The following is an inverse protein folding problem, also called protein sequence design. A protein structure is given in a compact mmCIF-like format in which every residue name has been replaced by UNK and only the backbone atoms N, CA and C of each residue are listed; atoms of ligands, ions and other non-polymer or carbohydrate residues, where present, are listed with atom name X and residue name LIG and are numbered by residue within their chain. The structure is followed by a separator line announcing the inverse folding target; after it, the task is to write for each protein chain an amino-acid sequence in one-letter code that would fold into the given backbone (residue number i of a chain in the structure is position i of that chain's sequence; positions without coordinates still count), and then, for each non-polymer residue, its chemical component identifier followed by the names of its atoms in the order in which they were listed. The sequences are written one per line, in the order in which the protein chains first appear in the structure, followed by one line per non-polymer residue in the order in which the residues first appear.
data_IF_494728584604
#
_entry.id   IF_494728584604
#
_cell.length_a   1.000
_cell.length_b   1.000
_cell.length_c   1.000
_cell.angle_alpha   90.00
_cell.angle_beta   90.00
_cell.angle_gamma   90.00
#
_symmetry.space_group_name_H-M   'P 1'
#
loop_
_entity.id
_entity.type
_entity.pdbx_description
1 polymer ?
#
# COMPACT_ATOMS: atom_id res chain seq x y z
N UNK A 1 25.17 23.95 -26.25
CA UNK A 1 24.47 25.07 -27.54
C UNK A 1 24.24 25.02 -28.63
N UNK A 2 23.79 24.51 -29.87
CA UNK A 2 22.35 23.96 -29.32
C UNK A 2 22.18 23.14 -30.48
N UNK A 3 21.39 22.31 -31.08
CA UNK A 3 19.94 22.42 -31.50
C UNK A 3 19.50 20.97 -32.13
N UNK A 4 18.49 20.68 -32.48
CA UNK A 4 16.99 20.90 -32.42
C UNK A 4 16.33 19.43 -32.40
N UNK A 5 15.29 19.22 -31.22
CA UNK A 5 14.07 19.12 -31.55
C UNK A 5 13.43 19.33 -32.96
N UNK A 6 13.07 17.56 -33.02
CA UNK A 6 11.04 17.68 -33.61
C UNK A 6 10.22 16.36 -32.93
N UNK A 7 9.27 17.34 -32.16
CA UNK A 7 8.24 16.42 -31.93
C UNK A 7 7.03 16.57 -33.43
N UNK A 8 5.70 15.74 -33.52
CA UNK A 8 5.21 15.63 -32.28
C UNK A 8 3.99 14.68 -33.01
N UNK A 9 3.11 14.15 -32.08
CA UNK A 9 1.57 14.16 -31.80
C UNK A 9 0.51 13.26 -32.78
N UNK A 10 -0.32 11.94 -32.59
CA UNK A 10 -1.86 12.63 -33.36
C UNK A 10 -2.69 11.75 -31.89
N UNK A 11 -3.81 12.99 -31.60
CA UNK A 11 -5.03 12.53 -31.77
C UNK A 11 -5.89 11.54 -30.98
N UNK A 12 -6.31 11.61 -29.59
CA UNK A 12 -7.58 11.28 -29.35
C UNK A 12 -8.85 11.87 -30.15
N UNK A 13 -9.51 10.93 -30.71
CA UNK A 13 -10.80 11.15 -31.56
C UNK A 13 -12.28 11.22 -30.59
N UNK A 14 -12.53 12.41 -29.57
CA UNK A 14 -13.77 12.58 -28.85
C UNK A 14 -15.15 11.80 -29.94
N UNK A 15 -15.58 11.31 -29.65
CA UNK A 15 -17.26 11.10 -30.00
C UNK A 15 -18.19 11.66 -28.98
N UNK A 16 -18.66 13.27 -29.98
CA UNK A 16 -19.37 14.09 -29.62
C UNK A 16 -20.95 13.17 -30.10
N UNK A 17 -21.71 12.75 -29.93
CA UNK A 17 -23.65 12.07 -30.29
C UNK A 17 -23.79 13.68 -30.18
N UNK A 18 -24.95 14.14 -31.33
CA UNK A 18 -25.94 14.79 -31.68
C UNK A 18 -26.80 15.11 -30.13
N UNK A 19 -27.44 16.37 -30.13
CA UNK A 19 -28.31 16.90 -29.73
C UNK A 19 -29.70 16.51 -30.86
N UNK A 20 -30.86 16.16 -30.09
CA UNK A 20 -32.23 16.95 -31.04
C UNK A 20 -33.46 17.28 -30.02
N UNK A 21 -33.56 18.44 -29.68
CA UNK A 21 -34.50 19.00 -29.13
C UNK A 21 -35.87 19.12 -29.74
N UNK A 22 -36.95 18.33 -28.98
CA UNK A 22 -38.36 18.89 -29.60
C UNK A 22 -39.02 19.21 -28.28
N UNK A 23 -39.94 20.70 -28.28
CA UNK A 23 -40.37 21.07 -27.46
C UNK A 23 -42.06 20.66 -27.05
N UNK A 24 -42.43 21.10 -25.68
CA UNK A 24 -43.86 20.88 -25.19
C UNK A 24 -44.65 20.78 -26.10
N UNK A 25 -45.91 20.25 -25.70
CA UNK A 25 -47.26 20.39 -25.14
C UNK A 25 -47.68 19.87 -23.71
N UNK A 26 -48.21 20.76 -22.79
CA UNK A 26 -49.38 20.90 -21.66
C UNK A 26 -50.65 20.24 -21.99
N UNK A 27 -51.10 19.29 -21.43
CA UNK A 27 -52.58 18.98 -21.34
C UNK A 27 -53.42 18.46 -19.88
N UNK A 28 -53.35 19.30 -18.82
CA UNK A 28 -54.00 18.46 -17.75
C UNK A 28 -55.07 17.77 -18.56
N UNK A 29 -55.51 16.54 -17.86
CA UNK A 29 -56.94 16.11 -17.42
C UNK A 29 -56.83 14.69 -16.42
N UNK A 30 -57.34 15.18 -15.24
CA UNK A 30 -57.38 14.14 -14.13
C UNK A 30 -58.45 12.66 -14.76
N UNK A 31 -58.10 12.18 -14.15
CA UNK A 31 -59.13 10.64 -13.97
C UNK A 31 -57.84 9.59 -13.14
N UNK A 32 -59.10 9.07 -11.98
CA UNK A 32 -58.32 7.98 -10.88
C UNK A 32 -58.58 6.71 -11.51
N UNK A 33 -57.40 6.07 -11.66
CA UNK A 33 -57.94 4.73 -11.89
C UNK A 33 -56.56 3.69 -11.48
N UNK A 34 -57.49 2.93 -10.53
CA UNK A 34 -56.60 1.84 -9.56
C UNK A 34 -55.95 0.76 -10.41
N UNK A 35 -54.40 0.64 -11.12
CA UNK A 35 -53.93 -0.46 -11.58
C UNK A 35 -52.77 -0.63 -10.64
N UNK A 36 -52.76 -1.80 -9.76
CA UNK A 36 -51.78 -2.18 -9.30
C UNK A 36 -50.89 -2.98 -10.05
N UNK A 37 -49.87 -2.16 -10.82
CA UNK A 37 -48.56 -2.99 -11.23
C UNK A 37 -48.10 -3.67 -9.88
N UNK A 38 -47.75 -4.97 -9.48
CA UNK A 38 -46.65 -5.62 -8.83
C UNK A 38 -45.42 -5.82 -9.97
N UNK A 39 -44.68 -4.65 -9.56
CA UNK A 39 -43.51 -4.31 -9.52
C UNK A 39 -42.85 -5.50 -8.89
N UNK A 40 -42.37 -6.42 -9.15
CA UNK A 40 -41.42 -7.51 -8.56
C UNK A 40 -40.12 -6.80 -8.81
N UNK A 41 -39.86 -5.92 -7.78
CA UNK A 41 -38.58 -5.33 -7.45
C UNK A 41 -37.91 -6.96 -7.34
N UNK A 42 -37.39 -7.24 -8.24
CA UNK A 42 -36.33 -8.29 -7.81
C UNK A 42 -35.00 -7.73 -6.79
N UNK A 43 -34.78 -7.92 -5.71
CA UNK A 43 -33.95 -7.38 -5.00
C UNK A 43 -32.82 -7.69 -5.05
N UNK A 44 -31.97 -7.14 -6.20
CA UNK A 44 -30.38 -7.44 -6.57
C UNK A 44 -30.39 -7.05 -5.06
N UNK A 45 -29.93 -8.11 -4.69
CA UNK A 45 -29.05 -8.49 -3.40
C UNK A 45 -27.77 -7.28 -3.83
N UNK A 46 -27.40 -7.02 -2.81
CA UNK A 46 -25.80 -5.76 -2.08
C UNK A 46 -25.03 -5.82 -3.38
N UNK A 47 -24.62 -4.92 -4.02
CA UNK A 47 -23.22 -5.25 -4.66
C UNK A 47 -22.27 -6.48 -4.10
N UNK A 48 -20.84 -6.94 -4.94
CA UNK A 48 -20.34 -7.78 -3.95
C UNK A 48 -19.28 -7.21 -3.31
N UNK A 49 -19.11 -5.87 -3.05
CA UNK A 49 -18.05 -5.57 -2.38
C UNK A 49 -19.17 -5.17 -0.34
N UNK A 50 -20.31 -4.64 -1.15
CA UNK A 50 -21.40 -4.68 0.31
C UNK A 50 -21.86 -5.91 1.04
N UNK A 51 -21.40 -6.92 0.54
CA UNK A 51 -22.08 -8.46 0.52
C UNK A 51 -20.42 -8.53 1.63
N UNK A 52 -19.48 -8.48 0.79
CA UNK A 52 -18.21 -8.69 1.49
C UNK A 52 -18.10 -7.44 2.77
N UNK A 53 -18.44 -6.81 3.24
CA UNK A 53 -18.77 -5.36 4.15
C UNK A 53 -19.26 -6.31 5.33
N UNK A 54 -20.77 -6.61 4.73
CA UNK A 54 -21.82 -7.49 6.02
C UNK A 54 -20.99 -8.21 6.55
N UNK A 55 -20.01 -9.10 6.16
CA UNK A 55 -19.35 -10.03 6.28
C UNK A 55 -18.22 -9.86 7.44
N UNK A 56 -18.37 -8.57 7.50
CA UNK A 56 -17.51 -8.34 8.74
C UNK A 56 -17.68 -8.49 10.35
N UNK A 57 -18.64 -7.57 10.18
CA UNK A 57 -19.65 -7.35 11.34
C UNK A 57 -20.43 -9.06 11.95
N UNK A 58 -20.57 -10.31 10.71
CA UNK A 58 -20.39 -11.93 11.44
C UNK A 58 -19.26 -12.26 11.63
N UNK A 59 -17.79 -11.93 11.38
CA UNK A 59 -17.01 -12.57 11.54
C UNK A 59 -16.90 -12.05 13.25
N UNK A 60 -16.95 -10.97 13.71
CA UNK A 60 -17.11 -10.50 15.55
C UNK A 60 -17.72 -9.41 15.49
N UNK A 61 -18.98 -9.21 16.35
CA UNK A 61 -19.58 -8.46 16.48
C UNK A 61 -18.61 -7.45 17.64
N UNK A 62 -18.04 -8.09 18.57
CA UNK A 62 -17.33 -7.33 18.88
C UNK A 62 -15.74 -7.22 18.37
N UNK A 63 -15.04 -5.45 18.87
CA UNK A 63 -13.79 -5.61 18.77
C UNK A 63 -13.04 -5.34 19.70
N UNK A 64 -11.46 -6.14 20.32
CA UNK A 64 -10.91 -6.00 21.41
C UNK A 64 -9.53 -5.30 20.72
N UNK A 65 -9.00 -4.26 21.39
CA UNK A 65 -7.72 -3.35 20.67
C UNK A 65 -6.47 -4.54 21.43
N UNK A 66 -5.55 -5.33 20.13
CA UNK A 66 -4.79 -5.50 20.07
C UNK A 66 -3.46 -5.44 19.22
N UNK A 67 -2.20 -4.89 20.21
CA UNK A 67 -1.07 -4.40 19.73
C UNK A 67 -0.29 -5.64 18.87
N UNK A 68 -0.16 -5.45 17.65
CA UNK A 68 0.80 -6.15 16.55
C UNK A 68 1.98 -6.39 17.22
N UNK A 69 2.95 -6.16 17.98
CA UNK A 69 4.25 -6.62 19.27
C UNK A 69 3.66 -7.60 19.51
N UNK A 70 2.55 -7.92 20.43
CA UNK A 70 2.58 -9.15 21.13
C UNK A 70 2.26 -10.09 20.55
N UNK A 71 2.35 -9.90 19.42
CA UNK A 71 2.07 -11.59 18.65
C UNK A 71 3.59 -11.12 17.56
N UNK A 72 4.31 -10.72 17.01
CA UNK A 72 5.92 -11.12 16.78
C UNK A 72 6.94 -11.21 17.23
N UNK A 73 7.48 -12.80 17.03
CA UNK A 73 8.28 -13.14 17.32
C UNK A 73 9.67 -12.35 17.12
N UNK A 74 10.73 -13.05 18.28
CA UNK A 74 11.71 -12.17 18.36
C UNK A 74 13.01 -12.16 16.74
N UNK A 75 13.28 -10.97 16.72
CA UNK A 75 14.37 -11.72 15.52
C UNK A 75 15.42 -12.03 15.58
N UNK A 76 15.93 -12.78 14.69
CA UNK A 76 17.51 -13.44 14.44
C UNK A 76 18.63 -12.36 14.47
N UNK A 77 18.81 -11.66 15.29
CA UNK A 77 19.96 -11.00 15.48
C UNK A 77 21.01 -11.29 13.99
N UNK A 78 21.53 -12.27 13.68
CA UNK A 78 22.45 -11.99 12.85
C UNK A 78 21.27 -11.42 10.85
N UNK A 79 19.94 -11.86 11.02
CA UNK A 79 19.36 -11.86 10.21
C UNK A 79 19.04 -10.26 10.16
N UNK A 80 18.66 -9.56 11.15
CA UNK A 80 18.15 -8.31 11.61
C UNK A 80 19.70 -7.50 11.19
N UNK A 81 21.26 -7.75 11.32
CA UNK A 81 21.93 -6.77 10.92
C UNK A 81 21.82 -6.78 8.97
N UNK A 82 21.91 -8.09 8.26
CA UNK A 82 21.18 -8.02 7.09
C UNK A 82 20.57 -6.75 6.41
N UNK A 83 18.91 -7.14 7.50
CA UNK A 83 18.01 -6.40 7.13
C UNK A 83 17.91 -4.62 7.71
N UNK A 84 18.91 -4.28 8.79
CA UNK A 84 19.03 -3.18 8.68
C UNK A 84 20.46 -2.67 7.51
N UNK A 85 21.75 -3.34 7.22
CA UNK A 85 22.17 -2.95 6.18
C UNK A 85 21.35 -2.87 5.09
N UNK A 86 20.62 -3.59 4.37
CA UNK A 86 19.77 -3.21 3.31
C UNK A 86 18.83 -1.86 3.76
N UNK A 87 18.36 -1.70 4.72
CA UNK A 87 17.53 -0.83 5.24
C UNK A 87 18.82 0.84 4.69
N UNK A 88 19.68 0.77 5.35
CA UNK A 88 20.51 1.78 5.00
C UNK A 88 21.40 1.96 4.07
N UNK A 89 21.27 0.83 3.14
CA UNK A 89 21.80 1.11 1.40
C UNK A 89 20.48 1.86 0.48
N UNK A 90 19.63 1.60 0.87
CA UNK A 90 18.01 1.81 0.19
C UNK A 90 17.89 3.43 0.36
N UNK A 91 18.30 3.96 1.66
CA UNK A 91 17.89 5.06 2.16
C UNK A 91 19.48 6.08 1.54
N UNK A 92 20.45 5.26 1.42
CA UNK A 92 22.02 6.54 1.14
C UNK A 92 22.89 6.21 0.19
N UNK A 93 21.94 5.05 -0.62
CA UNK A 93 23.00 5.33 -1.90
C UNK A 93 22.64 5.72 -3.13
N UNK A 94 23.20 6.20 -3.64
CA UNK A 94 22.77 6.64 -5.20
C UNK A 94 23.81 6.57 -6.86
N UNK A 95 23.04 5.28 -7.73
CA UNK A 95 21.98 5.26 -7.47
C UNK A 95 21.42 3.85 -6.81
N UNK A 96 20.51 3.65 -6.33
CA UNK A 96 20.12 2.38 -5.40
C UNK A 96 20.14 1.37 -6.49
N UNK A 97 21.00 0.31 -5.49
CA UNK A 97 20.87 -0.96 -6.06
C UNK A 97 20.45 -2.27 -5.61
N UNK A 98 18.80 -2.27 -6.39
CA UNK A 98 17.51 -3.15 -5.57
C UNK A 98 17.99 -4.52 -5.82
N UNK A 99 19.13 -4.81 -6.56
CA UNK A 99 19.24 -6.53 -6.53
C UNK A 99 19.79 -6.39 -5.72
N UNK A 100 21.02 -6.02 -5.39
CA UNK A 100 22.00 -6.05 -3.94
C UNK A 100 21.08 -6.03 -2.63
N UNK A 101 19.97 -5.02 -2.61
CA UNK A 101 19.26 -4.78 -1.83
C UNK A 101 18.40 -6.40 -1.15
N UNK A 102 17.87 -6.82 -2.35
CA UNK A 102 16.62 -8.12 -2.17
C UNK A 102 17.87 -9.26 -1.95
N UNK A 103 18.39 -9.39 -2.34
CA UNK A 103 19.48 -10.89 -1.58
C UNK A 103 19.82 -10.78 -0.23
N UNK A 104 20.00 -9.62 0.49
CA UNK A 104 19.91 -9.35 1.78
C UNK A 104 18.06 -9.72 2.76
N UNK A 105 17.19 -9.25 1.76
CA UNK A 105 16.16 -9.02 2.38
C UNK A 105 15.72 -10.70 2.35
N UNK A 106 16.00 -11.56 1.48
CA UNK A 106 15.45 -12.93 0.77
C UNK A 106 16.19 -13.88 2.08
N UNK A 107 17.06 -13.28 2.05
CA UNK A 107 18.28 -14.06 3.21
C UNK A 107 17.81 -13.97 4.47
N UNK A 108 17.49 -12.65 5.17
CA UNK A 108 16.75 -12.44 6.61
C UNK A 108 15.24 -13.00 6.29
N UNK A 109 14.80 -12.82 5.59
CA UNK A 109 13.37 -13.72 5.13
C UNK A 109 13.42 -15.12 5.45
N UNK A 110 14.05 -15.96 4.91
CA UNK A 110 14.36 -17.15 5.27
C UNK A 110 15.14 -17.69 6.38
N UNK A 111 15.27 -16.51 7.39
CA UNK A 111 15.78 -16.67 9.03
C UNK A 111 14.26 -16.26 9.67
N UNK A 112 13.13 -15.92 8.89
CA UNK A 112 12.21 -15.70 9.58
C UNK A 112 11.45 -14.42 9.73
N UNK A 113 12.82 -13.31 9.53
CA UNK A 113 12.69 -11.96 9.83
C UNK A 113 11.63 -11.22 8.72
N UNK A 114 10.72 -10.88 9.49
CA UNK A 114 9.20 -10.99 8.96
C UNK A 114 9.32 -9.31 8.40
N UNK A 115 9.89 -7.90 8.48
CA UNK A 115 10.57 -6.98 8.29
C UNK A 115 10.77 -7.11 6.75
N UNK A 116 11.82 -8.20 6.99
CA UNK A 116 12.81 -7.98 5.24
C UNK A 116 12.09 -9.24 4.38
N UNK A 117 10.98 -9.94 4.75
CA UNK A 117 9.75 -10.62 3.84
C UNK A 117 8.96 -9.25 3.51
N UNK A 118 8.67 -8.39 4.22
CA UNK A 118 7.79 -7.31 3.85
C UNK A 118 8.17 -6.72 2.91
N UNK A 119 9.23 -6.13 2.98
CA UNK A 119 10.17 -5.15 1.99
C UNK A 119 10.75 -5.52 1.00
N UNK A 120 10.94 -7.27 0.84
CA UNK A 120 11.34 -8.09 -0.51
C UNK A 120 9.70 -8.20 -1.19
N UNK A 121 8.71 -8.06 -0.21
CA UNK A 121 7.35 -8.22 -1.33
C UNK A 121 6.90 -6.82 -2.05
N UNK A 122 7.57 -5.79 -0.96
CA UNK A 122 7.62 -4.53 -1.54
C UNK A 122 8.44 -3.78 -3.04
N UNK A 123 9.79 -4.81 -2.42
CA UNK A 123 10.83 -4.17 -4.00
C UNK A 123 10.07 -5.17 -4.87
N UNK A 124 9.54 -6.38 -5.19
CA UNK A 124 8.70 -7.16 -5.99
C UNK A 124 7.71 -6.31 -6.69
N UNK A 125 6.13 -5.97 -6.09
CA UNK A 125 5.02 -5.37 -6.22
C UNK A 125 5.48 -4.09 -6.87
N UNK A 126 6.11 -3.17 -6.61
CA UNK A 126 6.64 -1.76 -7.12
C UNK A 126 7.74 -2.10 -8.33
N UNK A 127 7.98 -3.41 -8.95
CA UNK A 127 8.92 -3.62 -10.09
C UNK A 127 9.91 -3.20 -9.72
N UNK A 128 10.76 -2.56 -8.42
CA UNK A 128 11.74 -2.31 -8.50
C UNK A 128 13.42 -3.21 -8.30
N UNK A 129 13.00 -4.54 -8.63
CA UNK A 129 13.85 -5.61 -8.68
C UNK A 129 12.75 -6.47 -10.46
N UNK A 130 13.95 -7.01 -11.02
CA UNK A 130 13.46 -7.95 -11.94
C UNK A 130 13.33 -9.21 -11.21
N UNK A 131 12.20 -10.08 -11.29
CA UNK A 131 12.13 -11.61 -10.79
C UNK A 131 11.13 -12.25 -11.78
N UNK A 132 12.05 -13.23 -12.26
CA UNK A 132 10.87 -13.57 -13.60
C UNK A 132 9.42 -14.33 -13.25
N UNK A 133 9.00 -14.36 -11.92
CA UNK A 133 8.39 -15.10 -11.49
C UNK A 133 7.64 -13.91 -10.42
N UNK A 134 7.79 -12.78 -10.54
CA UNK A 134 7.88 -11.81 -8.95
C UNK A 134 6.28 -11.96 -8.64
N UNK A 135 5.50 -11.93 -8.98
CA UNK A 135 3.79 -12.49 -8.20
C UNK A 135 3.66 -13.66 -7.43
N UNK A 136 4.67 -14.66 -8.24
CA UNK A 136 4.46 -16.23 -6.97
C UNK A 136 5.51 -15.40 -6.09
N UNK A 137 6.54 -14.83 -6.28
CA UNK A 137 7.66 -14.65 -4.95
C UNK A 137 6.95 -14.13 -3.84
N UNK A 138 6.27 -13.08 -4.07
CA UNK A 138 5.30 -12.02 -3.04
C UNK A 138 4.39 -12.65 -2.57
N UNK A 139 3.53 -13.66 -3.58
CA UNK A 139 2.61 -14.39 -2.55
C UNK A 139 3.26 -15.61 -1.36
N UNK A 140 4.83 -16.11 -2.26
CA UNK A 140 4.66 -17.17 -1.22
C UNK A 140 5.22 -16.56 -0.06
N UNK A 141 5.98 -14.98 -0.04
CA UNK A 141 6.49 -14.58 0.91
C UNK A 141 5.50 -14.23 1.78
N UNK A 142 4.40 -13.52 1.57
CA UNK A 142 3.43 -13.74 2.55
C UNK A 142 2.52 -14.78 3.18
N UNK A 143 2.64 -15.70 2.54
CA UNK A 143 2.03 -17.02 2.60
C UNK A 143 3.12 -17.87 3.87
N UNK A 144 4.28 -17.13 3.84
CA UNK A 144 5.27 -17.78 4.65
C UNK A 144 5.12 -17.23 5.79
N UNK A 145 4.49 -15.48 6.19
CA UNK A 145 4.21 -14.59 7.14
C UNK A 145 2.61 -15.30 7.81
N UNK A 146 1.95 -15.37 6.61
CA UNK A 146 0.83 -16.35 7.44
C UNK A 146 0.91 -17.39 8.14
N UNK A 147 1.54 -18.18 7.46
CA UNK A 147 2.21 -19.86 8.33
C UNK A 147 2.70 -19.61 9.35
N UNK A 148 3.86 -18.35 9.52
CA UNK A 148 4.34 -18.11 10.86
C UNK A 148 3.48 -17.36 11.85
N UNK A 149 2.24 -17.04 11.86
CA UNK A 149 1.27 -16.38 12.73
C UNK A 149 1.74 -14.78 12.54
N UNK A 150 2.84 -14.15 11.20
CA UNK A 150 2.84 -12.70 12.33
C UNK A 150 1.49 -12.13 11.37
N UNK A 151 1.05 -11.09 12.17
CA UNK A 151 -0.18 -10.49 11.45
C UNK A 151 -0.06 -9.59 10.58
N UNK A 152 1.16 -8.81 9.61
CA UNK A 152 1.07 -8.32 8.30
C UNK A 152 1.14 -8.98 7.10
N UNK A 153 1.68 -10.59 7.69
CA UNK A 153 1.21 -11.13 6.68
C UNK A 153 -0.27 -11.72 6.45
N UNK A 154 -1.05 -11.89 6.83
CA UNK A 154 -2.65 -11.92 6.86
C UNK A 154 -3.18 -10.80 5.92
N UNK A 155 -2.54 -9.57 6.97
CA UNK A 155 -2.74 -7.67 5.61
C UNK A 155 -1.77 -7.88 4.23
N UNK A 156 -0.94 -8.97 4.06
CA UNK A 156 -0.44 -8.71 2.63
C UNK A 156 -1.21 -9.82 2.02
N UNK A 157 -1.49 -10.63 2.15
CA UNK A 157 -2.11 -11.68 1.72
C UNK A 157 -3.81 -11.59 1.49
N UNK A 158 -4.15 -10.66 2.28
CA UNK A 158 -5.58 -9.82 2.05
C UNK A 158 -5.23 -8.97 1.03
N UNK A 159 -4.59 -8.36 1.21
CA UNK A 159 -4.46 -7.24 -0.32
C UNK A 159 -3.90 -7.71 -1.72
N UNK A 160 -3.63 -9.23 -1.48
CA UNK A 160 -3.36 -10.01 -3.26
C UNK A 160 -4.42 -10.87 -3.50
N UNK A 161 -5.14 -11.44 -2.19
CA UNK A 161 -6.57 -11.67 -2.93
C UNK A 161 -7.61 -10.62 -3.37
N UNK A 162 -7.65 -9.52 -2.74
CA UNK A 162 -8.13 -8.34 -2.97
C UNK A 162 -8.26 -7.77 -4.63
N UNK A 163 -7.18 -7.94 -4.74
CA UNK A 163 -6.79 -7.49 -6.02
C UNK A 163 -6.27 -8.57 -7.28
N UNK A 164 -6.24 -9.39 -7.05
CA UNK A 164 -5.80 -10.80 -7.70
C UNK A 164 -4.35 -10.72 -7.98
N UNK A 165 -3.43 -10.54 -7.23
CA UNK A 165 -1.58 -10.34 -7.06
C UNK A 165 -1.45 -11.41 -7.23
N UNK A 166 -0.72 -12.07 -8.37
CA UNK A 166 -0.05 -13.78 -7.84
C UNK A 166 -1.17 -14.82 -7.92
N UNK A 167 -2.67 -14.58 -7.61
CA UNK A 167 -3.30 -15.17 -7.10
C UNK A 167 -4.78 -14.99 -7.88
N UNK A 168 -6.23 -15.63 -7.76
CA UNK A 168 -7.17 -15.09 -8.16
C UNK A 168 -7.80 -14.56 -7.32
N UNK A 169 -8.50 -13.73 -7.81
CA UNK A 169 -8.71 -12.28 -7.03
C UNK A 169 -10.04 -13.06 -6.21
N UNK A 170 -10.27 -12.91 -4.69
CA UNK A 170 -11.62 -13.50 -3.98
C UNK A 170 -11.48 -12.55 -2.66
N UNK A 171 -12.66 -11.01 -3.34
CA UNK A 171 -12.60 -10.29 -2.04
C UNK A 171 -13.41 -10.62 -0.69
N UNK A 172 -14.03 -11.51 -0.99
CA UNK A 172 -14.28 -12.45 0.63
C UNK A 172 -13.47 -12.61 1.26
N UNK A 173 -12.51 -13.68 0.79
CA UNK A 173 -11.85 -14.01 1.29
C UNK A 173 -10.52 -12.97 1.99
N UNK A 174 -10.50 -11.99 0.98
CA UNK A 174 -9.79 -10.92 1.46
C UNK A 174 -10.26 -10.45 2.80
N UNK A 175 -11.09 -10.09 2.79
CA UNK A 175 -12.16 -9.77 4.39
C UNK A 175 -12.07 -10.65 5.25
N UNK A 176 -11.95 -11.57 5.03
CA UNK A 176 -11.70 -12.27 6.32
C UNK A 176 -10.41 -12.58 6.71
N UNK A 177 -9.28 -12.13 5.77
CA UNK A 177 -7.76 -12.28 5.89
C UNK A 177 -7.69 -11.02 6.78
N UNK A 178 -8.26 -9.65 5.89
CA UNK A 178 -7.95 -8.10 7.08
C UNK A 178 -8.51 -8.43 8.24
N UNK A 179 -9.71 -8.91 8.87
CA UNK A 179 -10.21 -8.95 9.95
C UNK A 179 -9.27 -9.93 10.72
N UNK A 180 -8.63 -11.17 10.77
CA UNK A 180 -7.67 -11.89 11.00
C UNK A 180 -6.62 -10.67 11.35
N UNK A 181 -6.21 -10.51 10.66
CA UNK A 181 -5.15 -9.37 10.78
C UNK A 181 -5.07 -8.24 11.97
N UNK A 182 -6.19 -7.62 11.97
CA UNK A 182 -6.96 -6.56 12.82
C UNK A 182 -6.82 -7.38 14.04
N UNK A 183 -7.58 -8.22 14.18
CA UNK A 183 -8.00 -8.88 15.48
C UNK A 183 -6.58 -9.60 16.03
N UNK A 184 -5.47 -9.80 15.21
CA UNK A 184 -4.26 -9.82 16.17
C UNK A 184 -3.12 -8.95 15.89
N UNK A 185 -3.74 -7.36 15.59
CA UNK A 185 -3.07 -6.59 16.21
C UNK A 185 -2.44 -5.63 15.09
N UNK A 186 -2.63 -6.05 13.71
CA UNK A 186 -1.97 -5.32 12.42
C UNK A 186 -2.06 -3.94 12.52
N UNK A 187 -2.06 -2.85 12.25
CA UNK A 187 -2.20 -1.61 12.71
C UNK A 187 -3.05 -0.96 11.18
N UNK A 188 -2.41 -1.21 10.35
CA UNK A 188 -2.97 -1.01 8.95
C UNK A 188 -4.28 -1.86 8.74
N UNK A 189 -4.28 -2.98 9.11
CA UNK A 189 -5.19 -4.30 9.04
C UNK A 189 -6.70 -3.42 9.40
N UNK A 190 -6.00 -3.00 11.07
CA UNK A 190 -7.32 -2.46 12.04
C UNK A 190 -7.90 -0.96 11.57
N UNK A 191 -6.74 -0.29 11.06
CA UNK A 191 -7.34 1.16 10.03
C UNK A 191 -8.31 0.34 8.45
N UNK A 192 -8.15 -0.16 8.20
CA UNK A 192 -8.38 -0.77 7.06
C UNK A 192 -10.17 -1.06 6.87
N UNK A 193 -10.20 -2.04 8.00
CA UNK A 193 -11.37 -2.80 8.22
C UNK A 193 -12.19 -1.81 8.99
N UNK A 194 -11.41 -0.66 9.84
CA UNK A 194 -12.28 -0.07 10.51
C UNK A 194 -12.93 1.37 9.21
N UNK A 195 -12.27 1.86 8.58
CA UNK A 195 -12.63 2.42 7.13
C UNK A 195 -13.88 1.72 6.46
N UNK A 196 -14.06 0.51 6.32
CA UNK A 196 -15.08 -0.27 6.09
C UNK A 196 -16.51 -0.10 7.41
N UNK A 197 -16.23 -0.31 7.86
CA UNK A 197 -17.45 0.02 9.72
C UNK A 197 -17.32 1.51 9.38
N UNK A 198 -16.58 2.56 9.01
CA UNK A 198 -17.05 3.93 9.41
C UNK A 198 -18.49 4.56 8.74
N UNK A 199 -19.03 3.85 7.84
CA UNK A 199 -20.29 4.26 7.51
C UNK A 199 -21.10 4.16 8.61
N UNK A 200 -22.18 5.08 8.80
CA UNK A 200 -23.23 5.47 9.56
C UNK A 200 -23.95 4.23 10.14
N UNK A 201 -24.46 3.45 8.63
CA UNK A 201 -25.04 2.54 8.35
C UNK A 201 -24.66 1.12 8.78
N UNK A 202 -23.25 0.85 8.83
CA UNK A 202 -22.54 -0.09 9.85
C UNK A 202 -22.19 -0.16 11.04
N UNK A 203 -21.03 0.73 11.30
CA UNK A 203 -20.67 0.21 13.10
C UNK A 203 -19.16 1.20 13.12
N UNK A 204 -19.82 2.23 12.91
CA UNK A 204 -19.31 3.76 13.05
C UNK A 204 -18.41 3.72 14.63
N UNK A 205 -18.64 3.21 15.71
CA UNK A 205 -18.43 3.14 16.88
C UNK A 205 -17.10 1.73 17.20
N UNK A 206 -17.43 0.66 16.52
CA UNK A 206 -16.24 0.05 15.95
C UNK A 206 -15.10 0.35 15.37
N UNK A 207 -15.23 1.12 14.71
CA UNK A 207 -14.36 1.55 13.20
C UNK A 207 -13.53 2.46 14.42
N UNK A 208 -14.29 3.85 15.19
CA UNK A 208 -13.47 4.55 15.96
C UNK A 208 -12.17 4.08 17.12
N UNK A 209 -13.02 2.66 17.79
CA UNK A 209 -12.06 1.82 18.85
C UNK A 209 -10.86 1.21 17.40
N UNK A 210 -11.39 0.70 16.47
CA UNK A 210 -10.20 0.30 15.42
C UNK A 210 -9.22 1.56 15.29
N UNK A 211 -9.37 2.20 14.82
CA UNK A 211 -8.53 3.56 14.15
C UNK A 211 -7.61 4.02 15.74
N UNK A 212 -8.50 3.86 16.95
CA UNK A 212 -7.85 4.29 18.03
C UNK A 212 -6.39 3.18 18.38
N UNK A 213 -6.67 2.18 18.57
CA UNK A 213 -6.36 0.98 18.86
C UNK A 213 -4.71 0.92 17.57
N UNK A 214 -5.20 1.26 15.90
CA UNK A 214 -3.86 1.29 15.34
C UNK A 214 -3.55 2.48 15.41
N UNK A 215 -3.83 3.95 15.57
CA UNK A 215 -3.33 5.25 16.15
C UNK A 215 -2.44 5.30 17.24
N UNK A 216 -2.75 4.93 18.29
CA UNK A 216 -1.58 3.88 19.54
C UNK A 216 -0.37 3.69 18.94
N UNK A 217 -0.56 2.42 18.24
CA UNK A 217 0.41 1.98 17.50
C UNK A 217 1.10 2.73 16.70
N UNK A 218 1.19 4.10 16.42
CA UNK A 218 1.81 4.82 15.54
C UNK A 218 0.98 4.93 14.50
N UNK A 219 0.20 4.14 13.98
CA UNK A 219 -0.89 4.59 12.34
C UNK A 219 -1.32 6.10 12.09
N UNK A 220 -0.52 6.92 11.92
CA UNK A 220 -1.06 8.52 11.81
C UNK A 220 -2.41 8.73 10.84
N UNK A 221 -2.34 8.08 10.20
CA UNK A 221 -3.87 8.13 8.90
C UNK A 221 -4.74 7.74 9.92
N UNK A 222 -4.55 6.43 10.74
CA UNK A 222 -5.87 6.26 11.67
C UNK A 222 -5.74 7.04 12.44
N UNK A 223 -5.34 7.90 13.61
CA UNK A 223 -4.85 8.95 14.50
C UNK A 223 -6.08 10.26 13.74
N UNK A 224 -5.55 10.71 12.36
CA UNK A 224 -6.35 11.59 11.19
C UNK A 224 -7.67 11.28 11.35
N UNK A 225 -8.29 9.86 10.39
CA UNK A 225 -9.27 9.57 10.18
C UNK A 225 -10.25 9.25 11.71
N UNK A 226 -9.82 9.02 13.31
CA UNK A 226 -10.21 8.86 14.07
C UNK A 226 -10.57 10.79 14.43
N UNK A 227 -9.71 11.19 14.67
CA UNK A 227 -10.20 12.68 15.02
C UNK A 227 -11.31 13.24 14.15
N UNK A 228 -11.28 12.80 12.50
CA UNK A 228 -12.44 13.44 11.49
C UNK A 228 -13.40 12.64 11.92
N UNK A 229 -13.52 11.59 12.80
CA UNK A 229 -15.06 10.65 12.30
C UNK A 229 -15.13 11.31 14.21
N UNK A 230 -14.51 11.35 15.04
CA UNK A 230 -14.81 12.28 16.05
C UNK A 230 -15.35 13.62 16.38
N UNK A 231 -14.80 14.20 15.90
CA UNK A 231 -15.18 15.64 14.89
C UNK A 231 -16.77 15.57 14.54
N UNK A 232 -16.95 14.70 13.14
CA UNK A 232 -18.55 14.62 13.34
C UNK A 232 -18.83 14.25 14.34
N UNK A 233 -19.16 13.88 15.41
CA UNK A 233 -19.69 13.42 16.31
C UNK A 233 -19.57 14.69 17.35
N UNK A 234 -19.05 15.72 17.20
CA UNK A 234 -19.02 17.16 18.23
C UNK A 234 -18.53 16.23 19.64
N UNK A 235 -17.73 15.82 19.78
CA UNK A 235 -16.60 15.08 20.62
C UNK A 235 -15.15 15.93 20.21
N UNK A 236 -15.02 16.92 20.21
CA UNK A 236 -13.75 18.11 20.15
C UNK A 236 -12.15 17.60 20.99
N UNK A 237 -13.06 17.67 22.49
CA UNK A 237 -11.57 16.86 23.20
C UNK A 237 -11.08 15.64 22.30
N UNK A 238 -11.69 14.87 22.42
CA UNK A 238 -11.36 13.73 22.02
C UNK A 238 -11.16 13.76 20.44
N UNK A 239 -11.34 14.57 19.61
CA UNK A 239 -11.03 14.96 18.17
C UNK A 239 -9.54 15.05 18.14
N UNK A 240 -9.34 16.41 18.94
CA UNK A 240 -7.75 17.31 19.40
C UNK A 240 -6.77 15.85 20.10
N UNK A 241 -7.34 15.38 20.74
CA UNK A 241 -6.32 14.09 21.16
C UNK A 241 -6.25 13.37 20.35
N UNK A 242 -6.94 12.73 19.43
CA UNK A 242 -6.07 12.13 17.88
C UNK A 242 -5.56 12.59 17.09
N UNK A 243 -5.87 13.80 16.81
CA UNK A 243 -4.90 14.60 16.04
C UNK A 243 -3.51 14.76 16.67
N UNK A 244 -3.26 14.77 18.12
CA UNK A 244 -1.90 14.76 18.87
C UNK A 244 -1.67 13.55 18.78
N UNK A 245 -2.13 12.31 18.82
CA UNK A 245 -1.68 11.74 18.67
C UNK A 245 -1.46 11.41 17.08
N UNK A 246 -1.78 11.62 15.90
CA UNK A 246 -1.50 11.74 14.80
C UNK A 246 -0.04 12.56 14.53
N UNK A 247 -0.08 13.29 15.45
CA UNK A 247 1.75 14.46 15.22
C UNK A 247 2.28 13.47 15.44
N UNK A 248 2.05 12.94 17.01
CA UNK A 248 3.07 12.01 17.73
C UNK A 248 4.04 10.75 16.68
N UNK A 249 2.71 10.36 15.99
CA UNK A 249 2.81 9.32 14.73
C UNK A 249 3.71 9.65 13.42
N UNK A 250 3.51 11.42 13.57
CA UNK A 250 4.59 11.88 12.06
C UNK A 250 3.33 12.25 10.57
N UNK A 251 2.29 12.73 11.29
CA UNK A 251 0.99 12.77 10.06
C UNK A 251 0.80 14.10 9.93
N UNK A 252 1.28 14.61 9.02
CA UNK A 252 1.32 16.23 9.28
C UNK A 252 -0.20 16.60 8.71
N UNK A 253 -1.28 15.71 8.09
CA UNK A 253 -2.29 16.25 8.59
C UNK A 253 -3.11 16.46 9.36
N UNK A 254 -2.41 15.80 10.58
CA UNK A 254 -2.92 15.58 11.87
C UNK A 254 -2.22 17.38 12.32
N UNK A 255 -1.36 17.55 12.29
CA UNK A 255 -0.85 18.79 12.18
C UNK A 255 -1.35 19.74 12.02
N UNK A 256 -1.15 19.99 10.38
CA UNK A 256 -2.38 20.98 9.92
C UNK A 256 -3.73 21.20 10.74
N UNK A 257 -4.67 20.29 11.33
CA UNK A 257 -5.50 20.56 12.04
C UNK A 257 -5.73 21.43 13.56
N UNK A 258 -4.38 20.94 14.13
CA UNK A 258 -4.19 21.38 15.27
C UNK A 258 -3.43 23.03 15.36
N UNK A 259 -2.55 22.89 14.09
CA UNK A 259 -2.50 24.25 13.29
C UNK A 259 -3.51 25.47 13.02
N UNK A 260 -4.91 25.14 12.45
CA UNK A 260 -5.97 25.71 12.44
C UNK A 260 -6.52 25.48 13.69
N UNK A 261 -6.84 24.89 14.06
CA UNK A 261 -7.02 24.70 15.72
C UNK A 261 -7.14 25.68 16.29
N UNK A 262 -5.77 26.22 16.56
CA UNK A 262 -5.69 27.38 17.39
C UNK A 262 -5.08 28.71 16.86
N UNK A 263 -5.40 28.73 15.79
CA UNK A 263 -5.32 29.74 14.54
C UNK A 263 -6.50 31.17 15.09
N UNK A 264 -5.46 32.25 15.18
CA UNK A 264 -6.20 33.52 14.71
C UNK A 264 -6.90 34.12 13.36
N UNK A 265 -8.19 34.59 13.38
CA UNK A 265 -9.07 35.15 14.58
C UNK A 265 -10.11 34.04 15.49
N UNK A 266 -10.38 34.10 16.35
CA UNK A 266 -11.07 33.35 16.90
C UNK A 266 -12.99 33.14 16.31
N UNK A 267 -13.22 32.28 15.76
CA UNK A 267 -14.52 32.31 15.01
C UNK A 267 -15.22 30.50 15.92
N UNK A 268 -16.12 30.94 16.77
CA UNK A 268 -16.92 30.21 17.68
C UNK A 268 -17.49 28.78 16.26
N UNK A 269 -18.30 29.72 15.53
CA UNK A 269 -18.74 28.71 13.93
C UNK A 269 -17.65 28.01 13.71
N UNK A 270 -16.45 28.05 13.39
CA UNK A 270 -15.84 27.20 12.53
C UNK A 270 -15.59 25.98 13.55
N UNK A 271 -16.01 24.79 12.90
CA UNK A 271 -15.61 23.03 13.14
C UNK A 271 -14.13 23.16 13.21
N UNK A 272 -12.88 23.57 12.59
CA UNK A 272 -12.04 23.43 12.66
C UNK A 272 -11.24 24.15 13.83
N UNK A 273 -11.88 24.61 15.06
CA UNK A 273 -11.37 25.13 15.82
C UNK A 273 -11.92 24.39 16.78
N UNK A 274 -12.44 23.24 16.59
CA UNK A 274 -12.78 22.37 18.05
C UNK A 274 -13.29 23.07 19.63
N UNK A 275 -13.75 24.25 19.17
CA UNK A 275 -14.23 24.83 21.10
C UNK A 275 -12.89 25.53 21.12
N UNK A 276 -11.91 25.45 21.05
CA UNK A 276 -10.56 26.13 21.71
C UNK A 276 -10.11 27.54 21.49
N UNK A 277 -9.79 28.39 22.25
CA UNK A 277 -9.25 29.27 22.07
C UNK A 277 -8.28 29.61 21.50
N UNK A 278 -7.94 30.33 20.27
CA UNK A 278 -6.57 30.71 19.41
C UNK A 278 -5.36 30.59 20.56
N UNK A 279 -4.66 30.14 20.24
CA UNK A 279 -3.24 30.59 20.60
C UNK A 279 -2.28 30.59 19.66
N UNK A 280 -1.78 31.45 19.33
CA UNK A 280 -0.88 31.90 18.03
C UNK A 280 0.65 31.57 18.21
N UNK A 281 1.40 31.12 19.67
CA UNK A 281 2.27 30.00 19.75
C UNK A 281 1.92 28.69 19.38
N UNK A 282 0.80 27.87 19.97
CA UNK A 282 0.74 26.79 19.55
C UNK A 282 0.31 26.31 18.49
N UNK A 283 -0.03 27.62 17.55
CA UNK A 283 -0.50 27.38 16.19
C UNK A 283 0.71 27.25 15.14
N UNK A 284 1.68 28.57 15.55
CA UNK A 284 2.67 28.23 15.07
C UNK A 284 3.87 27.45 15.25
N UNK A 285 3.68 26.36 16.51
CA UNK A 285 4.48 25.38 16.95
C UNK A 285 3.66 23.95 15.81
N UNK A 286 2.57 23.91 15.92
CA UNK A 286 2.22 23.16 14.92
C UNK A 286 2.75 23.47 13.53
N UNK A 287 2.25 24.32 13.17
CA UNK A 287 3.27 24.70 11.91
C UNK A 287 4.35 24.63 11.61
N UNK A 288 5.19 24.51 12.69
CA UNK A 288 6.96 24.30 12.51
C UNK A 288 6.78 22.38 12.51
N UNK A 289 5.87 21.97 13.09
CA UNK A 289 6.27 20.76 13.35
C UNK A 289 5.35 20.02 12.32
N UNK A 290 4.10 20.40 11.40
CA UNK A 290 3.81 20.20 10.02
C UNK A 290 5.17 20.24 8.96
N UNK A 291 5.58 21.55 8.77
CA UNK A 291 6.43 21.27 8.32
C UNK A 291 7.82 20.61 8.30
N UNK A 292 8.47 20.30 9.36
CA UNK A 292 9.50 19.23 9.89
C UNK A 292 9.00 17.76 9.10
N UNK A 293 7.88 17.66 9.38
CA UNK A 293 7.09 15.78 8.78
C UNK A 293 7.62 16.15 7.21
N UNK A 294 6.41 17.30 6.89
CA UNK A 294 6.67 17.44 5.13
C UNK A 294 7.70 17.62 4.62
N UNK A 295 9.08 17.81 5.29
CA UNK A 295 10.35 18.13 4.31
C UNK A 295 10.69 16.81 4.88
N UNK A 296 10.45 15.75 6.01
CA UNK A 296 11.69 14.39 5.84
C UNK A 296 10.04 13.16 5.38
N UNK A 297 9.29 13.59 4.87
CA UNK A 297 8.24 12.75 4.74
C UNK A 297 8.90 11.04 4.02
N UNK A 298 9.97 11.31 3.12
CA UNK A 298 10.71 10.36 2.36
C UNK A 298 11.65 9.47 3.67
N UNK A 299 11.44 9.31 4.72
CA UNK A 299 12.39 9.53 5.80
C UNK A 299 11.31 8.71 6.91
N UNK A 300 9.89 9.10 6.48
CA UNK A 300 9.02 8.33 8.43
C UNK A 300 9.72 9.29 9.29
N UNK A 301 9.64 10.60 9.58
CA UNK A 301 9.86 11.57 10.85
C UNK A 301 8.57 11.18 11.94
N UNK A 302 9.04 11.01 13.14
CA UNK A 302 8.14 10.74 14.01
C UNK A 302 8.25 12.05 14.95
N UNK A 303 7.59 12.45 15.86
CA UNK A 303 7.53 13.28 16.59
C UNK A 303 6.77 12.73 18.20
N UNK A 304 7.94 11.89 18.93
CA UNK A 304 7.76 11.22 20.06
C UNK A 304 7.65 11.93 21.23
N UNK A 305 8.51 13.35 21.28
CA UNK A 305 8.56 14.87 22.04
C UNK A 305 7.39 15.88 21.83
N UNK A 306 6.31 15.63 21.29
CA UNK A 306 5.29 16.57 20.95
C UNK A 306 4.55 16.96 22.03
N UNK A 307 4.12 16.20 23.42
CA UNK A 307 3.89 17.04 24.64
C UNK A 307 5.18 17.88 25.38
N UNK A 308 6.19 17.33 24.83
CA UNK A 308 7.12 18.53 25.44
C UNK A 308 7.60 19.59 24.80
N UNK A 309 6.90 19.87 23.18
CA UNK A 309 6.92 21.13 22.21
C UNK A 309 5.71 21.80 22.97
N UNK A 310 4.21 21.19 22.29
CA UNK A 310 2.78 21.44 22.75
C UNK A 310 1.93 20.54 23.26
N UNK A 311 1.90 20.77 24.58
CA UNK A 311 1.22 19.75 25.32
C UNK A 311 -0.15 20.55 25.09
N UNK A 312 -1.47 19.36 25.22
CA UNK A 312 -2.40 19.78 25.08
C UNK A 312 -2.88 21.25 26.00
N UNK A 313 -3.99 21.87 25.80
CA UNK A 313 -4.45 22.90 26.76
C UNK A 313 -5.43 22.07 27.81
N UNK A 314 -5.18 22.07 29.16
CA UNK A 314 -5.02 23.72 30.10
C UNK A 314 -3.41 23.29 30.02
N UNK A 315 -2.98 22.83 29.86
CA UNK A 315 -1.19 22.41 30.06
C UNK A 315 -0.62 23.75 29.26
N UNK A 316 0.46 24.25 30.04
CA UNK A 316 1.21 25.59 29.80
C UNK A 316 2.04 25.11 28.74
N UNK A 317 2.49 26.23 27.61
CA UNK A 317 3.76 25.75 26.76
C UNK A 317 5.15 25.75 27.38
N UNK A 318 5.82 24.64 27.40
CA UNK A 318 7.30 24.70 27.80
C UNK A 318 8.14 25.34 27.36
N UNK A 319 9.37 25.77 27.55
CA UNK A 319 10.59 26.31 26.82
C UNK A 319 10.59 25.35 25.69
N UNK A 320 10.82 25.74 24.43
CA UNK A 320 11.14 24.85 23.55
C UNK A 320 12.12 25.33 22.20
N UNK A 321 13.40 24.73 22.11
CA UNK A 321 14.84 25.16 21.08
C UNK A 321 14.19 25.30 19.93
N UNK A 322 13.27 24.74 19.23
CA UNK A 322 12.73 24.72 17.75
C UNK A 322 13.57 23.87 17.02
N UNK A 323 14.09 22.68 17.93
CA UNK A 323 14.68 21.67 17.38
C UNK A 323 13.85 19.93 17.58
N UNK A 324 13.75 18.95 17.02
CA UNK A 324 12.70 18.09 17.18
C UNK A 324 13.91 17.11 17.65
N UNK A 325 13.18 15.72 18.56
CA UNK A 325 14.09 14.46 19.15
C UNK A 325 14.38 14.20 17.86
N UNK A 326 13.82 13.57 16.81
CA UNK A 326 14.17 12.57 15.79
C UNK A 326 15.56 13.07 15.25
N UNK A 327 15.43 14.67 14.74
CA UNK A 327 16.61 15.87 14.12
C UNK A 327 17.80 14.93 15.03
N UNK A 328 17.97 15.35 16.32
CA UNK A 328 19.04 15.06 16.92
C UNK A 328 19.67 13.64 17.03
N UNK A 329 18.77 12.70 16.88
CA UNK A 329 19.00 11.10 16.32
C UNK A 329 19.52 11.06 15.50
N UNK A 330 18.54 11.44 13.71
CA UNK A 330 19.05 11.30 12.53
C UNK A 330 20.72 12.30 12.59
N UNK A 331 21.07 12.86 13.32
CA UNK A 331 22.19 13.32 13.45
C UNK A 331 23.60 12.72 14.43
N UNK A 332 22.45 12.19 15.15
CA UNK A 332 24.21 11.34 15.90
C UNK A 332 23.57 9.94 15.51
N UNK A 333 23.19 9.06 14.64
CA UNK A 333 22.83 8.19 13.87
C UNK A 333 24.20 7.72 13.24
N UNK A 334 24.58 6.75 14.07
CA UNK A 334 26.14 5.81 13.03
C UNK A 334 25.95 4.88 11.83
N UNK A 335 26.50 5.26 10.78
CA UNK A 335 25.91 3.91 9.70
C UNK A 335 26.28 2.72 10.61
N UNK A 336 25.50 1.57 9.84
CA UNK A 336 25.11 0.32 10.51
C UNK A 336 26.78 -0.41 9.67
N UNK A 337 27.13 -1.64 10.17
CA UNK A 337 28.32 -2.08 9.95
C UNK A 337 27.85 -2.75 8.70
N UNK A 338 28.70 -3.09 7.57
CA UNK A 338 28.40 -4.02 6.89
C UNK A 338 28.49 -5.26 7.13
N UNK A 339 27.27 -6.30 6.63
CA UNK A 339 27.53 -7.83 6.79
C UNK A 339 28.67 -8.05 5.97
N UNK A 340 29.62 -8.96 7.17
CA UNK A 340 31.12 -9.63 6.03
C UNK A 340 30.42 -10.84 4.98
N UNK A 341 31.19 -11.01 3.81
CA UNK A 341 30.87 -12.18 2.88
C UNK A 341 30.69 -13.20 3.72
N UNK A 342 31.56 -13.54 4.30
CA UNK A 342 31.38 -15.08 5.59
C UNK A 342 29.88 -15.05 6.36
N UNK A 343 29.41 -14.02 6.38
CA UNK A 343 28.08 -14.13 7.19
C UNK A 343 26.97 -14.11 6.45
N UNK A 344 27.24 -14.12 5.29
CA UNK A 344 25.85 -14.02 4.11
C UNK A 344 26.44 -15.31 3.30
N UNK A 345 27.29 -15.44 3.17
CA UNK A 345 27.61 -17.18 2.45
C UNK A 345 27.31 -17.76 3.68
N UNK A 346 27.66 -18.11 4.78
CA UNK A 346 27.24 -19.10 5.63
C UNK A 346 25.46 -19.09 6.10
N UNK A 347 24.63 -17.91 5.88
CA UNK A 347 23.33 -17.85 6.10
C UNK A 347 22.66 -18.12 5.21
N UNK A 348 23.15 -17.60 3.70
CA UNK A 348 22.50 -18.42 2.54
C UNK A 348 22.58 -19.51 2.35
N UNK A 349 24.13 -20.43 2.78
CA UNK A 349 23.98 -21.86 2.70
C UNK A 349 23.29 -22.77 3.41
N UNK A 350 23.09 -22.11 5.02
CA UNK A 350 22.17 -22.82 5.85
C UNK A 350 20.82 -22.67 5.33
N UNK A 351 20.20 -21.86 4.73
CA UNK A 351 18.99 -22.08 3.89
C UNK A 351 18.98 -22.43 2.57
N UNK A 352 20.13 -23.30 1.93
CA UNK A 352 19.94 -23.75 0.92
C UNK A 352 19.99 -22.67 -0.40
N UNK A 353 20.52 -21.33 -0.34
CA UNK A 353 19.88 -20.09 -0.82
C UNK A 353 21.43 -19.59 -1.57
N UNK A 354 21.07 -19.22 -2.83
CA UNK A 354 22.23 -18.63 -3.36
C UNK A 354 22.97 -16.98 -2.67
N UNK A 355 23.98 -17.02 -2.41
CA UNK A 355 24.27 -16.03 -1.58
C UNK A 355 24.15 -14.44 -2.51
N UNK A 356 24.40 -14.27 -4.10
CA UNK A 356 24.32 -13.24 -4.08
C UNK A 356 23.11 -13.00 -4.81
N UNK A 357 22.06 -13.79 -4.65
CA UNK A 357 20.66 -13.71 -5.33
C UNK A 357 19.74 -13.51 -4.00
N UNK A 358 20.13 -14.11 -3.38
CA UNK A 358 19.22 -14.68 -1.91
C UNK A 358 18.06 -15.61 -2.22
N UNK A 359 17.91 -16.24 -3.84
CA UNK A 359 17.56 -17.24 -4.30
C UNK A 359 17.62 -18.94 -4.09
N UNK A 360 16.47 -19.87 -3.91
CA UNK A 360 16.84 -20.52 -3.63
C UNK A 360 17.58 -21.68 -4.89
N UNK A 361 18.56 -22.65 -4.35
CA UNK A 361 19.08 -23.30 -5.10
C UNK A 361 18.34 -24.46 -5.43
N UNK A 362 18.59 -24.58 -6.48
CA UNK A 362 16.97 -26.08 -7.12
C UNK A 362 17.68 -27.30 -7.04
N UNK A 363 17.51 -27.74 -6.21
CA UNK A 363 17.89 -29.64 -6.41
C UNK A 363 17.51 -30.13 -7.81
N UNK A 364 17.99 -29.49 -8.85
CA UNK A 364 18.25 -30.15 -9.92
C UNK A 364 18.81 -31.41 -9.96
N UNK A 365 18.27 -32.40 -10.52
CA UNK A 365 19.43 -33.88 -10.62
C UNK A 365 19.68 -33.24 -12.04
N UNK A 366 21.31 -33.53 -12.09
CA UNK A 366 21.83 -33.04 -13.44
C UNK A 366 21.88 -33.81 -14.48
N UNK A 367 20.66 -33.67 -15.10
CA UNK A 367 19.90 -34.59 -16.29
C UNK A 367 18.87 -33.11 -16.75
N UNK A 368 19.49 -31.59 -17.28
CA UNK A 368 18.48 -30.83 -18.21
C UNK A 368 19.44 -31.12 -19.52
N UNK A 369 20.15 -32.11 -20.19
CA UNK A 369 20.86 -32.29 -21.25
C UNK A 369 19.85 -33.16 -22.43
N UNK A 370 18.66 -33.78 -22.02
CA UNK A 370 17.81 -34.32 -22.84
C UNK A 370 16.33 -34.02 -23.18
N UNK A 371 16.36 -32.46 -23.02
CA UNK A 371 14.96 -32.24 -23.75
C UNK A 371 15.61 -31.04 -24.83
N UNK A 372 16.83 -30.88 -25.33
CA UNK A 372 17.06 -30.01 -26.21
C UNK A 372 17.60 -31.09 -27.63
N UNK A 373 17.16 -32.35 -27.41
CA UNK A 373 17.35 -33.33 -28.78
C UNK A 373 16.13 -33.87 -29.57
N UNK A 374 14.76 -32.91 -29.55
CA UNK A 374 14.10 -32.86 -30.74
C UNK A 374 14.36 -32.01 -31.49
N UNK A 375 14.73 -33.23 -33.20
CA UNK A 375 15.02 -31.92 -34.50
C UNK A 375 13.91 -31.57 -34.32
N UNK A 376 14.59 -29.79 -34.31
CA UNK A 376 13.57 -28.61 -35.15
C UNK A 376 13.87 -28.83 -36.70
N UNK A 377 12.58 -29.05 -37.39
CA UNK A 377 12.45 -28.88 -38.53
C UNK A 377 13.11 -27.44 -39.13
N UNK A 378 13.85 -27.23 -39.43
CA UNK A 378 14.46 -26.02 -39.64
C UNK A 378 13.49 -25.69 -40.87
N UNK A 379 12.98 -24.46 -41.08
CA UNK A 379 12.41 -23.64 -41.37
C UNK A 379 13.03 -22.32 -41.73
N UNK A 380 13.08 -22.18 -42.85
CA UNK A 380 14.18 -21.24 -43.72
C UNK A 380 14.21 -19.98 -42.81
N UNK A 381 14.93 -19.56 -42.26
CA UNK A 381 15.72 -18.18 -41.52
C UNK A 381 14.89 -16.97 -42.40
N UNK A 382 14.91 -17.06 -43.41
CA UNK A 382 13.92 -16.09 -44.70
C UNK A 382 13.06 -15.31 -43.89
N UNK A 383 12.27 -16.12 -43.48
CA UNK A 383 10.19 -15.90 -42.81
C UNK A 383 10.14 -15.28 -42.15
N UNK A 384 10.86 -15.19 -40.67
CA UNK A 384 10.29 -14.90 -39.49
C UNK A 384 11.02 -13.01 -39.54
N UNK A 385 9.78 -12.51 -38.80
CA UNK A 385 9.61 -11.21 -38.30
C UNK A 385 10.96 -10.98 -38.14
N UNK A 386 11.68 -9.18 -37.70
CA UNK A 386 12.18 -8.60 -37.17
C UNK A 386 11.93 -8.85 -35.89
N UNK A 387 13.29 -9.12 -35.02
CA UNK A 387 13.00 -8.29 -33.43
C UNK A 387 12.73 -7.14 -33.17
N UNK A 388 11.69 -6.78 -32.70
CA UNK A 388 11.32 -5.72 -32.40
C UNK A 388 9.71 -5.59 -32.96
N UNK A 389 9.52 -6.08 -33.86
CA UNK A 389 8.19 -6.36 -34.72
C UNK A 389 7.27 -5.91 -33.35
N UNK A 390 6.44 -4.96 -33.33
CA UNK A 390 5.00 -4.54 -32.53
C UNK A 390 3.64 -4.98 -33.58
N UNK A 391 2.95 -5.59 -32.82
CA UNK A 391 1.35 -5.45 -32.44
C UNK A 391 0.78 -5.05 -31.71
N UNK A 392 -0.38 -4.74 -31.95
CA UNK A 392 -1.78 -4.12 -31.13
C UNK A 392 -2.25 -5.28 -30.27
N UNK A 393 -3.01 -4.93 -29.42
CA UNK A 393 -4.07 -5.63 -28.29
C UNK A 393 -5.31 -5.54 -29.66
N UNK A 394 -6.08 -6.40 -29.88
CA UNK A 394 -6.88 -7.17 -30.85
C UNK A 394 -6.44 -7.55 -31.91
N UNK A 395 -5.37 -7.83 -32.24
CA UNK A 395 -5.12 -7.64 -33.63
C UNK A 395 -4.60 -9.65 -33.45
N UNK A 396 -4.18 -9.99 -34.85
CA UNK A 396 -4.32 -11.53 -34.45
C UNK A 396 -2.37 -11.32 -34.89
N UNK A 397 -2.23 -12.41 -34.23
CA UNK A 397 -0.80 -12.59 -33.88
C UNK A 397 0.12 -12.95 -35.36
N UNK A 398 0.94 -12.10 -35.27
CA UNK A 398 1.53 -12.31 -36.84
C UNK A 398 2.85 -13.56 -37.26
N UNK A 399 3.01 -13.95 -36.24
CA UNK A 399 4.35 -15.25 -36.09
C UNK A 399 3.89 -15.57 -34.64
N UNK A 400 4.09 -17.30 -34.71
CA UNK A 400 4.60 -17.89 -33.60
C UNK A 400 5.67 -17.41 -32.86
N UNK A 401 5.88 -17.15 -31.41
CA UNK A 401 6.96 -16.87 -30.69
C UNK A 401 6.38 -16.32 -29.42
N UNK A 402 7.13 -15.95 -28.47
CA UNK A 402 7.45 -15.17 -27.20
C UNK A 402 6.81 -13.54 -27.25
N UNK A 403 6.03 -12.95 -27.24
CA UNK A 403 5.43 -11.35 -27.33
C UNK A 403 5.75 -10.68 -25.70
N UNK A 404 5.97 -9.47 -25.96
CA UNK A 404 6.24 -9.14 -24.56
C UNK A 404 5.45 -7.93 -24.89
N UNK A 405 4.32 -6.87 -23.92
CA UNK A 405 4.05 -6.27 -23.98
C UNK A 405 4.83 -4.86 -23.63
N UNK A 406 5.03 -3.61 -24.54
CA UNK A 406 5.34 -2.66 -24.28
C UNK A 406 4.76 -1.66 -23.37
N UNK A 407 4.77 -1.62 -22.08
CA UNK A 407 4.56 -0.48 -20.97
C UNK A 407 5.23 0.50 -20.99
N UNK A 408 5.08 1.86 -21.40
CA UNK A 408 5.77 2.74 -20.77
C UNK A 408 7.01 2.67 -19.41
N UNK A 409 7.71 3.67 -19.40
CA UNK A 409 8.89 3.06 -17.99
C UNK A 409 8.39 2.78 -16.70
N UNK A 410 7.07 2.93 -15.76
CA UNK A 410 6.49 2.84 -14.89
C UNK A 410 5.73 2.03 -14.57
N UNK A 411 5.66 0.67 -15.28
CA UNK A 411 4.53 -0.38 -14.73
C UNK A 411 5.33 -1.89 -15.10
N UNK A 412 5.28 -2.56 -14.02
CA UNK A 412 5.81 -4.14 -14.27
C UNK A 412 4.53 -4.82 -14.43
N UNK A 413 4.31 -5.65 -15.11
CA UNK A 413 3.71 -7.04 -15.33
C UNK A 413 4.53 -7.91 -16.06
N UNK A 414 3.80 -8.93 -16.04
CA UNK A 414 4.48 -9.95 -16.54
C UNK A 414 3.85 -10.03 -17.66
N UNK A 415 4.66 -9.03 -18.75
CA UNK A 415 3.95 -9.34 -19.93
C UNK A 415 4.37 -10.00 -21.20
N UNK A 416 5.44 -11.28 -20.72
CA UNK A 416 5.81 -12.31 -21.54
C UNK A 416 4.85 -13.27 -21.89
N UNK A 417 4.48 -13.65 -22.56
CA UNK A 417 3.48 -14.71 -23.26
C UNK A 417 3.86 -15.21 -24.39
N UNK A 418 3.87 -16.92 -24.61
CA UNK A 418 3.53 -17.37 -26.22
C UNK A 418 2.52 -17.34 -26.56
N UNK A 419 1.82 -16.60 -28.27
CA UNK A 419 1.21 -16.94 -28.78
C UNK A 419 1.27 -17.62 -30.06
N UNK A 420 0.55 -18.55 -30.32
CA UNK A 420 0.64 -19.10 -31.95
C UNK A 420 0.19 -18.24 -33.27
N UNK A 421 0.98 -17.99 -34.34
CA UNK A 421 -0.18 -17.25 -35.44
C UNK A 421 -1.14 -17.44 -35.19
N UNK A 422 -2.16 -16.01 -36.02
CA UNK A 422 -3.58 -16.16 -36.02
C UNK A 422 -4.36 -16.12 -34.34
N UNK A 423 -3.44 -16.12 -33.12
CA UNK A 423 -4.17 -15.93 -32.02
C UNK A 423 -4.34 -14.49 -31.77
N UNK A 424 -5.39 -14.11 -30.82
CA UNK A 424 -6.00 -12.42 -30.97
C UNK A 424 -5.05 -12.18 -29.67
N UNK A 425 -4.13 -11.00 -29.78
CA UNK A 425 -3.76 -10.94 -28.60
C UNK A 425 -4.46 -9.92 -27.79
N UNK A 426 -4.57 -10.32 -26.49
CA UNK A 426 -5.62 -9.58 -25.35
C UNK A 426 -4.48 -8.45 -24.70
N UNK A 427 -6.13 -7.41 -24.04
CA UNK A 427 -5.70 -6.44 -23.43
C UNK A 427 -4.30 -6.61 -22.35
N UNK A 428 -3.25 -5.68 -21.80
CA UNK A 428 -2.72 -6.07 -20.81
C UNK A 428 -3.36 -5.53 -19.63
N UNK A 429 -3.64 -6.59 -18.49
CA UNK A 429 -3.84 -6.08 -16.88
C UNK A 429 -3.01 -5.07 -16.84
N UNK A 430 -3.28 -3.66 -16.44
CA UNK A 430 -2.34 -3.16 -15.85
C UNK A 430 -2.17 -3.29 -14.30
N UNK A 431 -1.80 -3.92 -13.69
CA UNK A 431 -1.13 -3.59 -12.40
C UNK A 431 -1.04 -2.62 -11.91
N UNK A 432 -2.23 -1.66 -11.02
CA UNK A 432 -1.94 -0.41 -10.11
C UNK A 432 -1.25 -1.14 -8.94
N UNK A 433 0.09 -0.95 -8.79
CA UNK A 433 0.99 -0.84 -7.36
C UNK A 433 0.11 -0.65 -6.16
N UNK A 434 0.03 -1.19 -5.18
CA UNK A 434 -0.58 -0.95 -4.06
C UNK A 434 -0.28 1.03 -3.91
N UNK A 435 -0.94 1.57 -3.24
CA UNK A 435 -1.02 2.92 -2.65
C UNK A 435 -0.09 2.10 -1.47
N UNK A 436 1.24 2.97 -1.02
CA UNK A 436 1.97 2.61 0.21
C UNK A 436 1.57 2.70 1.39
N UNK A 437 1.21 2.47 2.31
CA UNK A 437 1.66 2.60 3.95
C UNK A 437 3.22 2.67 4.03
N UNK A 438 3.98 3.47 3.30
CA UNK A 438 5.49 3.15 2.97
C UNK A 438 6.30 2.43 4.20
N UNK A 439 6.93 1.29 3.32
CA UNK A 439 7.98 0.50 4.06
C UNK A 439 8.74 0.64 5.50
N UNK A 440 7.91 0.17 6.23
CA UNK A 440 8.30 -0.05 7.99
C UNK A 440 8.35 1.30 8.68
N UNK A 441 6.94 1.44 9.14
CA UNK A 441 7.35 3.37 9.99
C UNK A 441 7.98 2.50 11.26
#
# INVERSE_FOLDING_TARGET
MPERIRGLSVINRGVNGLTRTLRLTRALFTMLSIMTLVCACSKSGPPPSDRANANLLQLSPAFSCTHELSHLPALNADADKLFVYARYLQKHSDPVDFDDIMRYYRIAAAYGHYKANHNAQLLITHGLVVVPAGPKEAVDLAMQLVHDGIPGGYYDLAHYLETGYGVQQDVGAAMRYFRKAADLGNPEAQAYVAEKLAPVDMAPEIARQMWRCAAEQGLGDAANNLGISTKLGEHYDKAVEAFQLGVKAGDAQSAYRLEVAFREPYNPSDADQFGLHPDAERSRRYAAIRKFISRNDGRHPRVPDIDKIVPLPPAPLPAWDGTFQWEKEQAAAKPPTKPSDDLVNRMAKDKNLDPSTGLPLSDAPANISEIEQQPIAVANQADRLPIGTVALTGDKCPEDGIWCANLGNRQAANTQRRFSKGDTLPPVAIQVPRQIAILDR
#
